data_IF_797771558464
#
_entry.id   IF_797771558464
#
_cell.length_a   1.000
_cell.length_b   1.000
_cell.length_c   1.000
_cell.angle_alpha   90.00
_cell.angle_beta   90.00
_cell.angle_gamma   90.00
#
_symmetry.space_group_name_H-M   'P 1'
#
loop_
_entity.id
_entity.type
_entity.pdbx_description
1 polymer ?
#
# COMPACT_ATOMS: atom_id res chain seq x y z
N UNK A 1 -27.37 -2.37 -13.55
CA UNK A 1 -26.11 -2.21 -12.20
C UNK A 1 -26.24 -0.29 -11.85
N UNK A 2 -26.36 -0.66 -10.25
CA UNK A 2 -26.50 0.76 -9.52
C UNK A 2 -25.44 1.73 -9.52
N UNK A 3 -25.43 2.36 -10.19
CA UNK A 3 -24.50 3.42 -9.98
C UNK A 3 -24.74 4.26 -8.96
N UNK A 4 -23.43 4.19 -8.08
CA UNK A 4 -23.96 5.62 -7.19
C UNK A 4 -23.45 6.61 -7.47
N UNK A 5 -24.30 8.01 -7.47
CA UNK A 5 -23.98 9.65 -8.28
C UNK A 5 -23.38 10.54 -6.94
N UNK A 6 -23.65 10.21 -5.76
CA UNK A 6 -23.16 10.62 -4.51
C UNK A 6 -21.97 10.52 -4.16
N UNK A 7 -21.14 10.23 -4.51
CA UNK A 7 -19.35 9.48 -4.29
C UNK A 7 -18.67 11.22 -3.59
N UNK A 8 -17.95 11.24 -2.60
CA UNK A 8 -17.47 12.42 -1.78
C UNK A 8 -15.71 11.89 -1.96
N UNK A 9 -15.44 13.25 -1.64
CA UNK A 9 -13.39 12.51 -1.32
C UNK A 9 -13.19 12.13 -0.23
N UNK A 10 -13.42 10.71 -0.32
CA UNK A 10 -13.55 10.02 1.15
C UNK A 10 -12.20 8.71 0.39
N UNK A 11 -11.33 8.69 1.33
CA UNK A 11 -10.41 7.38 0.88
C UNK A 11 -10.89 6.35 2.38
N UNK A 12 -10.90 5.10 1.85
CA UNK A 12 -10.99 4.23 3.09
C UNK A 12 -9.83 3.49 3.24
N UNK A 13 -9.15 3.14 4.25
CA UNK A 13 -8.20 2.51 4.44
C UNK A 13 -8.21 1.05 4.76
N UNK A 14 -8.52 0.26 4.43
CA UNK A 14 -8.82 -1.25 4.68
C UNK A 14 -7.43 -2.04 4.77
N UNK A 15 -7.54 -1.92 6.26
CA UNK A 15 -6.31 -2.92 6.77
C UNK A 15 -6.55 -3.22 8.31
N UNK A 16 -6.03 -4.31 8.62
CA UNK A 16 -5.67 -4.43 10.31
C UNK A 16 -4.40 -4.13 11.05
N UNK A 17 -3.78 -3.07 10.19
CA UNK A 17 -2.15 -2.66 10.46
C UNK A 17 -2.56 -1.22 10.99
N UNK A 18 -2.43 -0.93 12.33
CA UNK A 18 -2.86 0.66 12.66
C UNK A 18 -1.55 1.72 12.10
N UNK A 19 0.02 0.50 12.07
CA UNK A 19 0.99 1.68 11.65
C UNK A 19 0.66 1.71 10.38
N UNK A 20 0.43 0.72 9.46
CA UNK A 20 0.34 0.65 7.88
C UNK A 20 -1.25 1.88 7.91
N UNK A 21 -2.43 2.10 8.77
CA UNK A 21 -3.26 3.14 8.30
C UNK A 21 -2.90 4.07 9.26
N UNK A 22 -2.08 4.64 10.24
CA UNK A 22 -1.60 5.80 10.26
C UNK A 22 -0.61 6.39 9.35
N UNK A 23 0.02 5.52 8.62
CA UNK A 23 1.52 6.54 7.85
C UNK A 23 0.18 6.66 6.31
N UNK A 24 -0.77 5.68 5.99
CA UNK A 24 -1.49 6.39 4.69
C UNK A 24 -2.29 7.89 5.10
N UNK A 25 -3.18 7.38 6.64
CA UNK A 25 -3.80 8.81 6.82
C UNK A 25 -2.56 9.97 7.16
N UNK A 26 -1.87 10.24 7.31
CA UNK A 26 -1.06 11.51 7.81
C UNK A 26 -0.11 11.65 6.45
N UNK A 27 -0.44 10.71 5.63
CA UNK A 27 0.05 11.23 4.15
C UNK A 27 -0.67 11.76 3.55
N UNK A 28 -1.79 11.49 3.50
CA UNK A 28 -3.04 11.96 2.61
C UNK A 28 -3.09 13.50 3.66
N UNK A 29 -3.49 13.46 4.77
CA UNK A 29 -3.40 14.64 5.47
C UNK A 29 -2.88 15.70 5.23
N UNK A 30 -1.37 15.39 5.23
CA UNK A 30 -0.27 16.45 5.07
C UNK A 30 0.06 16.94 3.44
N UNK A 31 -0.48 15.65 2.70
CA UNK A 31 -0.57 16.41 1.18
C UNK A 31 -1.18 17.80 1.08
N UNK A 32 -0.68 18.90 0.40
CA UNK A 32 -1.68 19.70 0.16
C UNK A 32 -2.79 19.92 -0.86
N UNK A 33 -2.28 19.08 -1.94
CA UNK A 33 -3.13 18.43 -3.43
C UNK A 33 -4.75 18.15 -2.44
N UNK A 34 -4.55 17.27 -1.18
CA UNK A 34 -5.59 16.37 -0.88
C UNK A 34 -6.37 17.13 0.15
N UNK A 35 -6.43 18.36 0.32
CA UNK A 35 -7.11 19.24 1.06
C UNK A 35 -8.42 19.09 0.59
N UNK A 36 -9.20 19.01 2.05
CA UNK A 36 -10.72 18.08 2.10
C UNK A 36 -11.01 17.04 1.67
N UNK A 37 -10.30 16.17 1.31
CA UNK A 37 -10.24 14.36 1.50
C UNK A 37 -10.28 14.21 3.14
N UNK A 38 -11.49 13.43 3.06
CA UNK A 38 -11.77 12.43 4.39
C UNK A 38 -11.10 11.41 4.14
N UNK A 39 -10.13 11.15 5.44
CA UNK A 39 -9.58 9.55 5.61
C UNK A 39 -10.51 8.67 6.77
N UNK A 40 -11.14 7.96 5.69
CA UNK A 40 -11.80 6.51 7.41
C UNK A 40 -11.17 5.66 7.11
N UNK A 41 -10.52 5.53 8.31
CA UNK A 41 -9.76 4.38 9.21
C UNK A 41 -11.11 3.57 9.74
N UNK A 42 -10.99 2.13 9.79
CA UNK A 42 -11.25 1.25 10.39
C UNK A 42 -11.08 1.48 11.91
N UNK A 43 -11.98 1.17 12.96
CA UNK A 43 -12.18 1.45 13.95
C UNK A 43 -12.44 2.62 15.33
N UNK A 44 -12.60 3.46 14.44
CA UNK A 44 -12.69 5.12 14.95
C UNK A 44 -11.79 5.58 15.85
N UNK A 45 -10.60 4.81 16.10
CA UNK A 45 -9.38 5.45 17.10
C UNK A 45 -9.54 4.78 17.95
N UNK A 46 -9.98 3.13 17.85
CA UNK A 46 -9.19 2.53 19.23
C UNK A 46 -7.58 1.88 18.47
N UNK A 47 -7.03 1.50 19.28
CA UNK A 47 -5.63 1.11 19.10
C UNK A 47 -5.36 -0.44 17.85
N UNK A 48 -6.54 -0.83 18.11
CA UNK A 48 -6.31 -2.38 17.75
C UNK A 48 -7.75 -2.24 16.39
N UNK A 49 -7.30 -2.93 15.10
CA UNK A 49 -8.09 -2.81 14.38
C UNK A 49 -8.63 -4.09 13.79
N UNK A 50 -10.19 -4.65 13.91
CA UNK A 50 -10.70 -6.08 13.94
C UNK A 50 -10.99 -6.09 12.67
N UNK A 51 -11.70 -7.25 12.11
CA UNK A 51 -12.02 -7.55 10.88
C UNK A 51 -13.57 -7.02 10.95
N UNK A 52 -13.78 -7.20 11.90
CA UNK A 52 -15.76 -6.54 12.31
C UNK A 52 -15.77 -4.96 12.25
N UNK A 53 -14.66 -4.22 12.36
CA UNK A 53 -14.43 -2.76 12.19
C UNK A 53 -14.60 -2.33 10.28
N UNK A 54 -14.00 -3.23 9.90
CA UNK A 54 -13.75 -3.41 8.53
C UNK A 54 -14.85 -3.52 8.06
N UNK A 55 -15.48 -4.73 8.42
CA UNK A 55 -17.10 -5.22 7.37
C UNK A 55 -18.04 -4.45 8.19
N UNK A 56 -18.17 -3.47 9.52
CA UNK A 56 -19.14 -2.32 9.79
C UNK A 56 -18.73 -1.18 8.36
N UNK A 57 -17.53 -1.10 8.17
CA UNK A 57 -17.80 0.23 6.98
C UNK A 57 -17.99 -0.41 5.92
N UNK A 58 -18.30 -1.75 5.22
CA UNK A 58 -18.05 -2.06 4.06
C UNK A 58 -19.20 -1.21 3.21
N UNK A 59 -20.48 -1.46 3.59
CA UNK A 59 -21.48 -0.64 2.97
C UNK A 59 -21.25 1.04 2.33
N UNK A 60 -20.50 1.49 3.52
CA UNK A 60 -20.30 2.82 3.63
C UNK A 60 -19.40 2.90 2.50
N UNK A 61 -18.94 2.40 2.09
CA UNK A 61 -17.66 2.23 0.89
C UNK A 61 -18.41 2.96 -0.24
N UNK A 62 -19.79 2.89 -1.16
CA UNK A 62 -20.67 3.46 -1.67
C UNK A 62 -20.43 4.95 -1.99
N UNK A 63 -20.00 5.65 -0.57
CA UNK A 63 -19.86 7.15 -0.34
C UNK A 63 -18.49 7.50 -0.47
N UNK A 64 -17.84 6.67 -1.10
CA UNK A 64 -15.92 6.77 -1.52
C UNK A 64 -15.59 6.90 -2.74
N UNK A 65 -14.36 7.86 -3.11
CA UNK A 65 -13.85 7.39 -4.37
C UNK A 65 -13.12 6.61 -4.68
N UNK A 66 -11.64 6.21 -3.42
CA UNK A 66 -10.68 5.97 -3.35
C UNK A 66 -10.95 4.50 -2.19
N UNK A 67 -10.46 3.10 -2.36
CA UNK A 67 -10.00 2.39 -2.01
C UNK A 67 -9.07 1.84 -1.16
N UNK A 68 -8.40 1.73 -0.36
CA UNK A 68 -6.70 1.08 -0.35
C UNK A 68 -6.79 -0.30 0.48
N UNK A 69 -6.85 -1.23 -0.25
CA UNK A 69 -6.69 -2.36 0.12
C UNK A 69 -5.53 -3.53 0.96
N UNK A 70 -5.29 -3.28 1.93
CA UNK A 70 -4.06 -4.50 2.35
C UNK A 70 -4.27 -5.29 2.29
N UNK A 71 -3.58 -5.73 1.22
CA UNK A 71 -3.78 -7.13 0.52
C UNK A 71 -2.33 -8.24 0.92
N UNK A 72 -1.89 -7.92 1.85
CA UNK A 72 -0.43 -8.63 2.42
C UNK A 72 -0.86 -9.74 2.69
N UNK A 73 -0.24 -10.93 2.52
CA UNK A 73 0.03 -12.35 3.04
C UNK A 73 -0.88 -12.70 4.85
N UNK A 74 -0.19 -12.31 5.67
CA UNK A 74 -0.53 -11.69 6.82
C UNK A 74 -2.36 -11.70 7.22
N UNK A 75 -2.51 -10.29 6.31
CA UNK A 75 -3.89 -9.88 6.63
C UNK A 75 -4.79 -10.32 5.49
N UNK A 76 -4.90 -10.61 4.33
CA UNK A 76 -5.85 -10.84 3.04
C UNK A 76 -6.58 -12.02 3.60
N UNK A 77 -6.21 -13.26 4.13
CA UNK A 77 -7.11 -13.99 4.37
C UNK A 77 -7.89 -13.87 5.87
N UNK A 78 -7.73 -13.29 6.34
CA UNK A 78 -8.90 -12.68 7.77
C UNK A 78 -9.74 -11.42 6.80
N UNK A 79 -9.21 -10.39 5.84
CA UNK A 79 -9.80 -9.62 5.12
C UNK A 79 -10.80 -9.97 3.84
N UNK A 80 -10.40 -11.23 3.15
CA UNK A 80 -10.83 -11.84 2.10
C UNK A 80 -12.61 -11.75 1.65
N UNK A 81 -13.21 -11.96 2.74
CA UNK A 81 -14.78 -11.42 3.21
C UNK A 81 -15.40 -10.04 3.01
N UNK A 82 -14.87 -9.39 4.01
CA UNK A 82 -15.21 -8.16 3.84
C UNK A 82 -14.60 -7.33 2.71
N UNK A 83 -13.63 -7.53 1.94
CA UNK A 83 -13.04 -6.88 0.78
C UNK A 83 -14.18 -7.64 -0.63
N UNK A 84 -14.61 -8.89 -0.51
CA UNK A 84 -15.22 -9.00 -1.67
C UNK A 84 -16.85 -8.56 -1.41
N UNK A 85 -17.34 -7.94 0.11
CA UNK A 85 -18.19 -7.25 -0.03
C UNK A 85 -17.94 -6.09 -0.50
N UNK A 86 -16.87 -5.03 -0.50
CA UNK A 86 -17.01 -4.05 -0.21
C UNK A 86 -16.52 -3.98 -2.23
N UNK A 87 -15.72 -4.92 -2.87
CA UNK A 87 -15.45 -4.97 -3.93
C UNK A 87 -17.43 -5.06 -4.86
N UNK A 88 -18.05 -6.20 -4.18
CA UNK A 88 -18.95 -6.39 -4.61
C UNK A 88 -20.07 -5.09 -4.55
N UNK A 89 -20.42 -4.36 -3.64
CA UNK A 89 -20.72 -3.18 -4.04
C UNK A 89 -20.61 -1.86 -4.50
N UNK A 90 -19.45 -2.20 -5.05
CA UNK A 90 -18.56 -0.94 -5.94
C UNK A 90 -18.49 -1.38 -7.22
N UNK A 91 -18.81 -2.58 -7.76
CA UNK A 91 -18.38 -3.31 -8.85
C UNK A 91 -18.47 -2.64 -10.42
N UNK A 92 -19.58 -1.51 -10.03
CA UNK A 92 -20.48 -0.83 -11.35
C UNK A 92 -19.80 0.00 -11.55
N UNK A 93 -19.07 0.79 -10.12
CA UNK A 93 -18.36 2.17 -10.34
C UNK A 93 -16.58 1.85 -10.57
N UNK A 94 -16.34 0.64 -10.20
CA UNK A 94 -14.71 0.57 -10.17
C UNK A 94 -14.43 1.06 -11.49
N UNK A 95 -12.80 1.62 -11.06
CA UNK A 95 -12.58 2.18 -12.06
C UNK A 95 -12.93 3.04 -13.40
N UNK A 96 -14.26 3.96 -12.90
CA UNK A 96 -15.07 4.78 -13.11
C UNK A 96 -15.57 5.98 -12.45
N UNK A 97 -15.89 5.83 -11.27
CA UNK A 97 -16.78 6.87 -10.47
C UNK A 97 -15.65 6.84 -8.85
N UNK A 98 -14.92 5.02 -8.96
CA UNK A 98 -14.78 5.15 -7.66
C UNK A 98 -13.05 4.36 -8.35
N UNK A 99 -12.01 4.40 -7.93
CA UNK A 99 -10.67 3.47 -7.42
C UNK A 99 -10.49 2.45 -6.18
N UNK A 100 -9.55 1.50 -6.69
CA UNK A 100 -9.20 1.12 -5.53
C UNK A 100 -7.23 0.60 -5.99
N UNK A 101 -6.59 1.06 -4.46
CA UNK A 101 -5.06 0.67 -4.73
C UNK A 101 -5.03 -0.51 -3.57
N UNK A 102 -3.94 -0.97 -4.07
CA UNK A 102 -3.22 -2.61 -3.21
C UNK A 102 -2.03 -2.01 -2.86
N UNK A 103 -2.04 -2.73 -1.49
CA UNK A 103 -0.65 -2.71 -0.32
C UNK A 103 -0.66 -3.84 -0.01
N UNK A 104 0.77 -4.41 -0.69
CA UNK A 104 0.87 -5.87 -0.62
C UNK A 104 2.55 -5.93 -0.33
N UNK A 105 3.02 -7.39 0.65
CA UNK A 105 4.16 -7.96 0.98
C UNK A 105 4.84 -8.41 -0.61
N UNK A 106 4.48 -8.73 -1.77
CA UNK A 106 4.75 -9.24 -3.06
C UNK A 106 4.90 -10.63 -2.43
N UNK A 107 5.61 -11.40 -3.61
CA UNK A 107 5.74 -12.68 -3.61
C UNK A 107 6.58 -13.43 -2.67
N UNK A 108 6.65 -14.43 -2.34
CA UNK A 108 7.68 -15.13 -1.09
C UNK A 108 8.82 -15.24 -1.50
N UNK A 109 9.27 -15.25 -2.74
CA UNK A 109 10.33 -15.91 -3.11
C UNK A 109 11.49 -14.90 -4.39
N UNK A 110 10.57 -13.43 -4.22
CA UNK A 110 11.15 -12.16 -4.78
C UNK A 110 12.57 -11.84 -4.49
N UNK A 111 13.80 -12.60 -3.57
CA UNK A 111 15.18 -12.13 -2.90
C UNK A 111 15.83 -13.87 -3.08
N UNK A 112 15.23 -14.78 -3.77
CA UNK A 112 15.79 -15.76 -3.80
C UNK A 112 16.33 -15.93 -5.42
N UNK A 113 17.91 -16.01 -4.70
CA UNK A 113 18.93 -16.55 -6.07
C UNK A 113 18.07 -17.07 -7.15
N UNK A 114 18.52 -16.60 -8.34
CA UNK A 114 17.75 -17.26 -9.69
C UNK A 114 16.72 -16.60 -9.98
N UNK A 115 15.70 -16.14 -9.17
CA UNK A 115 14.69 -15.01 -9.37
C UNK A 115 14.29 -14.12 -10.03
N UNK A 116 13.02 -14.03 -10.45
CA UNK A 116 13.42 -13.09 -11.64
C UNK A 116 12.01 -11.97 -11.24
N UNK A 117 11.98 -10.59 -11.66
CA UNK A 117 10.97 -9.46 -10.59
C UNK A 117 9.84 -9.92 -11.53
N UNK A 118 9.82 -10.93 -12.85
CA UNK A 118 8.40 -11.39 -13.20
C UNK A 118 7.68 -12.34 -12.29
N UNK A 119 8.56 -12.76 -11.28
CA UNK A 119 7.40 -13.57 -9.75
C UNK A 119 6.13 -12.64 -9.59
N UNK A 120 6.36 -11.48 -9.55
CA UNK A 120 5.29 -10.86 -9.07
C UNK A 120 3.90 -10.70 -10.35
N UNK A 121 4.22 -11.23 -11.33
CA UNK A 121 2.79 -11.52 -12.26
C UNK A 121 1.90 -12.25 -12.04
N UNK A 122 1.62 -13.02 -11.57
CA UNK A 122 0.89 -13.91 -10.55
C UNK A 122 0.39 -13.59 -9.32
N UNK A 123 0.73 -12.79 -8.71
CA UNK A 123 0.43 -12.13 -7.36
C UNK A 123 -0.39 -10.70 -7.92
N UNK A 124 -0.07 -9.90 -9.22
CA UNK A 124 -0.62 -8.94 -9.92
C UNK A 124 -2.22 -9.29 -10.43
N UNK A 125 -2.13 -11.01 -11.34
CA UNK A 125 -3.18 -10.89 -11.74
C UNK A 125 -3.73 -11.03 -10.91
N UNK A 126 -3.71 -11.90 -9.73
CA UNK A 126 -4.70 -12.84 -8.62
C UNK A 126 -5.45 -11.09 -8.17
N UNK A 127 -4.58 -10.13 -7.44
CA UNK A 127 -5.39 -8.74 -7.19
C UNK A 127 -5.77 -8.08 -8.11
N UNK A 128 -5.13 -7.91 -9.42
CA UNK A 128 -6.00 -7.36 -10.45
C UNK A 128 -7.40 -8.12 -10.57
N UNK A 129 -7.96 -9.31 -10.81
CA UNK A 129 -9.12 -9.89 -10.66
C UNK A 129 -10.05 -9.65 -9.51
N UNK A 130 -9.37 -9.34 -8.45
CA UNK A 130 -9.89 -9.83 -7.17
C UNK A 130 -10.66 -8.11 -6.86
N UNK A 131 -9.77 -7.32 -7.09
CA UNK A 131 -10.16 -5.80 -6.38
C UNK A 131 -9.76 -4.63 -7.31
N UNK A 132 -9.65 -5.13 -8.57
CA UNK A 132 -9.38 -4.25 -9.90
C UNK A 132 -8.43 -2.99 -9.40
N UNK A 133 -7.79 -3.04 -8.61
CA UNK A 133 -7.02 -1.89 -8.20
C UNK A 133 -6.43 -0.79 -9.75
N UNK A 134 -6.35 0.18 -9.51
CA UNK A 134 -5.27 1.09 -10.55
C UNK A 134 -3.90 1.00 -10.44
N UNK A 135 -3.79 0.86 -9.60
CA UNK A 135 -1.84 0.48 -9.10
C UNK A 135 -1.92 -0.35 -7.83
N UNK A 136 -0.70 -1.12 -7.85
CA UNK A 136 -0.01 -2.50 -6.80
C UNK A 136 1.00 -1.69 -6.43
N UNK A 137 1.03 -1.14 -4.76
CA UNK A 137 2.31 -1.08 -3.78
C UNK A 137 2.68 -2.09 -3.02
N UNK A 138 3.98 -2.89 -3.68
CA UNK A 138 5.03 -3.61 -2.67
C UNK A 138 5.17 -2.81 -1.32
N UNK A 139 5.32 -3.52 -0.18
CA UNK A 139 5.86 -2.77 0.77
C UNK A 139 7.11 -3.60 1.19
N UNK A 140 7.92 -3.29 1.07
CA UNK A 140 9.56 -3.79 1.12
C UNK A 140 9.37 -4.23 3.35
N UNK A 141 9.26 -3.23 3.54
CA UNK A 141 9.37 -3.46 4.71
C UNK A 141 8.47 -4.46 5.87
N UNK A 142 7.50 -4.96 5.13
CA UNK A 142 6.89 -6.14 5.53
C UNK A 142 6.84 -7.32 5.30
N UNK A 143 7.90 -7.73 3.90
CA UNK A 143 8.01 -8.66 2.76
C UNK A 143 9.09 -9.39 3.56
N UNK A 144 9.11 -10.72 4.38
CA UNK A 144 9.52 -11.84 5.05
C UNK A 144 10.11 -13.04 3.78
N UNK A 145 11.01 -12.98 3.26
CA UNK A 145 11.73 -14.37 3.05
C UNK A 145 11.28 -15.81 4.05
N UNK A 146 11.27 -16.33 3.12
CA UNK A 146 10.63 -17.94 4.10
C UNK A 146 11.61 -18.43 5.48
N UNK A 147 13.10 -17.75 4.97
CA UNK A 147 14.01 -17.69 6.44
C UNK A 147 14.15 -17.05 6.85
N UNK A 148 13.19 -15.97 6.87
CA UNK A 148 13.10 -14.80 7.81
C UNK A 148 11.77 -14.60 8.27
N UNK A 149 11.10 -15.57 8.49
CA UNK A 149 9.78 -15.93 8.76
C UNK A 149 10.24 -16.34 10.16
N UNK A 150 9.06 -15.18 11.39
CA UNK A 150 9.23 -15.78 12.85
C UNK A 150 8.54 -17.30 12.68
N UNK A 151 9.24 -18.24 13.44
CA UNK A 151 8.46 -19.49 13.86
C UNK A 151 6.44 -19.05 14.60
N UNK A 152 6.06 -19.83 13.41
CA UNK A 152 4.67 -19.30 13.66
C UNK A 152 3.96 -20.27 14.46
N UNK A 153 3.76 -20.10 16.08
CA UNK A 153 3.09 -20.75 16.89
C UNK A 153 1.68 -20.78 16.64
N UNK A 154 1.31 -21.56 16.94
CA UNK A 154 -0.40 -21.50 16.40
C UNK A 154 -1.49 -20.33 16.96
N UNK A 155 -0.92 -19.81 17.82
CA UNK A 155 -1.21 -18.53 18.76
C UNK A 155 -0.55 -17.29 18.16
N UNK A 156 0.03 -17.30 17.60
CA UNK A 156 1.43 -16.21 17.00
C UNK A 156 0.18 -15.67 15.36
N UNK A 157 -0.84 -16.51 14.79
CA UNK A 157 -0.83 -16.78 13.41
C UNK A 157 -1.92 -15.23 13.69
N UNK A 158 -2.32 -14.89 14.33
CA UNK A 158 -2.80 -13.20 14.35
C UNK A 158 -1.95 -12.08 14.82
N UNK A 159 -1.13 -11.83 15.01
CA UNK A 159 -0.46 -11.01 15.36
C UNK A 159 0.74 -10.41 14.08
N UNK A 160 0.02 -8.74 13.57
CA UNK A 160 1.22 -8.39 12.44
C UNK A 160 2.36 -7.88 12.96
N UNK A 161 3.73 -8.54 12.10
CA UNK A 161 4.85 -8.22 12.86
C UNK A 161 5.23 -6.70 12.95
N UNK A 162 5.92 -6.32 14.12
CA UNK A 162 6.04 -4.37 14.09
C UNK A 162 7.39 -4.73 13.77
N UNK A 163 7.76 -5.79 13.65
CA UNK A 163 9.70 -6.01 13.45
C UNK A 163 10.30 -6.08 11.52
N UNK A 164 11.04 -5.45 11.37
CA UNK A 164 11.44 -5.22 9.97
C UNK A 164 12.02 -6.66 9.65
N UNK A 165 11.99 -6.90 8.42
CA UNK A 165 12.81 -8.05 7.82
C UNK A 165 14.19 -8.57 8.16
N UNK A 166 15.09 -9.23 8.48
CA UNK A 166 16.53 -8.75 9.06
C UNK A 166 17.16 -8.63 8.45
N UNK A 167 17.02 -9.00 6.93
CA UNK A 167 18.13 -8.69 5.75
C UNK A 167 17.67 -6.73 5.91
N UNK A 168 16.77 -6.10 6.07
CA UNK A 168 16.48 -4.96 6.09
C UNK A 168 16.72 -4.36 6.99
N UNK A 169 16.66 -4.85 8.46
CA UNK A 169 16.79 -4.33 9.97
C UNK A 169 18.47 -4.23 9.81
N UNK A 170 19.05 -4.68 9.31
CA UNK A 170 20.88 -4.86 9.29
C UNK A 170 21.14 -3.41 8.61
N UNK A 171 20.72 -2.76 7.66
CA UNK A 171 20.77 -1.52 7.51
C UNK A 171 20.57 -0.19 8.05
N UNK A 172 19.91 -0.58 9.86
CA UNK A 172 19.28 0.62 10.47
C UNK A 172 20.45 0.18 11.54
N UNK A 173 20.81 1.39 12.36
CA UNK A 173 21.98 1.40 13.34
C UNK A 173 21.60 0.54 14.63
N UNK A 174 19.91 0.37 14.64
CA UNK A 174 19.82 -0.09 16.00
C UNK A 174 18.83 -1.49 15.36
N UNK A 175 19.01 -2.82 15.92
CA UNK A 175 18.41 -3.97 16.00
C UNK A 175 16.82 -3.92 16.26
N UNK A 176 16.42 -2.78 17.26
CA UNK A 176 15.30 -3.02 17.12
C UNK A 176 14.24 -2.11 16.66
N UNK A 177 14.50 -1.19 15.42
CA UNK A 177 13.85 -0.37 14.71
C UNK A 177 12.44 -1.09 14.12
N UNK A 178 11.76 -0.79 14.55
CA UNK A 178 10.07 -1.44 14.08
C UNK A 178 9.81 -0.87 12.89
N UNK A 179 8.69 -1.73 11.98
CA UNK A 179 8.26 -1.33 10.36
C UNK A 179 7.33 0.09 10.94
N UNK A 180 7.08 0.51 11.88
CA UNK A 180 6.40 2.06 12.30
C UNK A 180 7.07 3.16 11.87
N UNK A 181 8.15 2.68 12.92
CA UNK A 181 9.39 3.72 13.36
C UNK A 181 10.19 4.04 12.24
N UNK A 182 10.50 3.11 11.04
CA UNK A 182 10.80 3.31 9.39
C UNK A 182 9.98 4.14 9.06
N UNK A 183 9.06 4.37 8.61
CA UNK A 183 7.59 5.04 8.10
C UNK A 183 7.39 6.28 8.54
N UNK A 184 6.99 6.33 9.89
CA UNK A 184 7.49 7.45 11.23
C UNK A 184 8.80 8.59 10.49
N UNK A 185 9.80 8.09 10.19
CA UNK A 185 10.62 8.32 10.01
C UNK A 185 10.97 9.18 8.75
N UNK A 186 10.77 8.35 7.56
CA UNK A 186 10.96 8.64 6.25
C UNK A 186 9.69 9.28 5.61
N UNK A 187 8.45 9.39 6.36
CA UNK A 187 7.34 10.45 6.36
C UNK A 187 7.50 11.76 6.99
N UNK A 188 8.94 12.07 7.70
CA UNK A 188 9.28 12.97 8.75
C UNK A 188 8.26 13.48 9.40
N UNK A 189 7.13 12.26 10.27
CA UNK A 189 6.46 12.53 11.35
C UNK A 189 7.31 13.52 12.28
N UNK A 190 6.39 13.93 13.21
CA UNK A 190 6.66 15.48 14.68
C UNK A 190 7.70 16.70 13.26
N UNK A 191 7.99 16.84 12.37
CA UNK A 191 8.66 17.80 11.91
C UNK A 191 7.88 18.99 11.47
N UNK A 192 8.23 20.30 11.91
CA UNK A 192 7.19 21.54 11.83
C UNK A 192 6.99 21.42 10.35
N UNK A 193 5.30 22.08 10.22
CA UNK A 193 4.70 21.71 8.78
C UNK A 193 5.80 22.57 7.43
N UNK A 194 6.76 23.84 8.17
CA UNK A 194 7.67 24.48 7.21
C UNK A 194 8.65 23.82 6.54
N UNK A 195 9.35 22.49 7.41
CA UNK A 195 10.11 21.87 7.21
C UNK A 195 10.05 20.26 6.48
N UNK A 196 8.82 20.13 6.95
CA UNK A 196 8.40 19.04 6.76
C UNK A 196 8.71 18.29 5.54
N UNK A 197 8.12 18.88 4.38
CA UNK A 197 8.09 18.70 2.62
C UNK A 197 9.90 18.04 2.44
N UNK A 198 10.47 19.09 2.78
CA UNK A 198 12.52 19.25 2.44
C UNK A 198 12.97 17.68 3.34
N UNK A 199 12.64 17.88 4.73
CA UNK A 199 12.74 16.64 5.57
C UNK A 199 12.12 14.97 4.75
N UNK A 200 11.26 14.98 4.58
CA UNK A 200 10.37 14.12 3.70
C UNK A 200 11.37 13.35 2.18
N UNK A 201 11.09 14.71 1.64
CA UNK A 201 12.29 14.64 0.16
C UNK A 201 13.65 13.53 0.74
N UNK A 202 14.56 14.70 1.32
CA UNK A 202 15.61 14.13 1.65
C UNK A 202 15.63 12.19 2.37
N UNK A 203 14.86 12.37 3.26
CA UNK A 203 14.96 10.77 3.80
C UNK A 203 14.17 10.15 2.57
N UNK A 204 13.03 10.78 1.76
CA UNK A 204 13.05 9.67 0.44
C UNK A 204 13.85 9.14 -0.45
N UNK A 205 14.88 9.72 -0.65
CA UNK A 205 16.39 10.09 -1.34
C UNK A 205 17.24 8.83 -0.43
N UNK A 206 17.26 8.50 0.43
CA UNK A 206 17.45 7.73 1.77
C UNK A 206 17.10 6.54 1.61
N UNK A 207 16.07 6.08 1.08
CA UNK A 207 15.34 5.06 1.56
C UNK A 207 15.30 4.38 -0.22
N UNK A 208 15.44 5.35 -1.35
CA UNK A 208 15.59 4.76 -2.69
C UNK A 208 16.53 4.18 -2.80
N UNK A 209 17.79 5.30 -2.37
CA UNK A 209 19.41 4.65 -2.20
C UNK A 209 19.91 3.40 -1.28
N UNK A 210 18.52 3.05 -0.62
CA UNK A 210 18.77 1.64 0.28
C UNK A 210 18.24 0.75 -0.57
N UNK A 211 17.37 0.88 -1.03
CA UNK A 211 16.28 -0.07 -2.05
C UNK A 211 17.07 -0.39 -3.58
N UNK A 212 17.70 0.66 -4.48
CA UNK A 212 18.64 0.24 -5.40
C UNK A 212 19.26 -0.22 -4.72
N UNK A 213 20.23 -0.04 -3.35
CA UNK A 213 21.40 -1.28 -3.11
C UNK A 213 21.13 -2.18 -3.03
N UNK A 214 19.78 -2.74 -2.20
CA UNK A 214 18.90 -4.16 -2.17
C UNK A 214 18.72 -4.70 -4.01
N UNK A 215 18.09 -4.06 -4.36
CA UNK A 215 18.19 -4.65 -6.40
C UNK A 215 19.44 -4.77 -6.78
N UNK A 216 20.46 -4.14 -6.52
CA UNK A 216 21.46 -4.65 -7.18
C UNK A 216 22.45 -5.73 -6.47
N UNK A 217 22.38 -5.86 -5.08
CA UNK A 217 22.61 -6.95 -4.57
C UNK A 217 21.46 -8.71 -5.56
N UNK A 218 20.03 -8.29 -5.92
CA UNK A 218 19.05 -9.02 -6.27
C UNK A 218 19.29 -9.81 -7.99
N UNK A 219 18.77 -8.57 -8.69
CA UNK A 219 19.31 -8.52 -10.10
C UNK A 219 20.65 -7.38 -10.26
N UNK A 220 21.96 -7.85 -10.32
CA UNK A 220 22.90 -6.64 -10.47
C UNK A 220 22.35 -6.11 -11.83
N UNK A 221 22.42 -6.95 -13.19
CA UNK A 221 22.89 -6.52 -14.65
C UNK A 221 20.72 -5.80 -14.62
N UNK A 222 20.11 -6.02 -14.36
CA UNK A 222 18.65 -5.30 -14.48
C UNK A 222 18.38 -3.90 -13.33
N UNK A 223 19.26 -3.67 -11.77
CA UNK A 223 18.89 -3.51 -10.82
C UNK A 223 18.84 -1.81 -11.20
N UNK A 224 18.91 -0.69 -12.44
CA UNK A 224 18.87 0.08 -12.06
C UNK A 224 18.06 0.85 -13.42
N UNK A 225 17.33 0.05 -14.38
CA UNK A 225 16.08 0.08 -15.25
C UNK A 225 14.93 -0.17 -14.40
N UNK A 226 14.98 -1.34 -13.55
CA UNK A 226 13.93 -2.11 -12.54
C UNK A 226 13.65 -0.77 -11.42
N UNK A 227 15.00 -0.23 -10.79
CA UNK A 227 14.93 0.73 -9.40
C UNK A 227 13.92 1.78 -9.92
N UNK A 228 14.57 2.46 -11.74
CA UNK A 228 13.63 3.57 -11.76
C UNK A 228 12.44 3.40 -12.31
N UNK A 229 11.92 2.02 -12.62
CA UNK A 229 10.44 1.78 -13.03
C UNK A 229 9.77 1.40 -11.62
N UNK A 230 10.01 0.97 -10.81
CA UNK A 230 9.47 0.63 -9.68
C UNK A 230 9.44 1.95 -8.82
N UNK A 231 10.21 2.63 -8.78
CA UNK A 231 9.43 4.25 -8.12
C UNK A 231 9.70 4.80 -9.11
N UNK A 232 8.76 4.79 -10.31
CA UNK A 232 8.36 6.18 -10.91
C UNK A 232 6.89 6.16 -10.69
N UNK A 233 6.22 7.12 -11.48
CA UNK A 233 4.65 7.38 -11.49
C UNK A 233 4.21 6.61 -12.21
N UNK A 234 4.57 5.77 -13.55
CA UNK A 234 4.56 4.86 -14.31
C UNK A 234 4.14 3.60 -13.62
N UNK A 235 5.44 3.32 -13.02
CA UNK A 235 5.28 2.19 -12.18
C UNK A 235 6.07 0.48 -13.01
N UNK A 236 6.29 -0.31 -12.62
CA UNK A 236 6.80 -1.17 -13.62
C UNK A 236 5.88 -2.15 -14.24
N UNK A 237 5.39 -2.34 -15.37
CA UNK A 237 4.72 -3.54 -15.75
C UNK A 237 5.69 -5.04 -16.40
N UNK A 238 4.83 -6.35 -15.97
CA UNK A 238 5.82 -7.40 -16.26
C UNK A 238 5.09 -7.70 -17.67
N UNK A 239 5.77 -8.53 -18.47
CA UNK A 239 5.35 -8.83 -19.60
C UNK A 239 3.61 -9.18 -19.68
N UNK A 240 3.09 -10.02 -18.72
CA UNK A 240 2.39 -10.88 -18.53
C UNK A 240 1.28 -9.92 -17.88
N UNK A 241 1.45 -8.98 -17.31
CA UNK A 241 0.39 -8.60 -16.39
C UNK A 241 0.27 -6.90 -16.41
N UNK A 242 -0.48 -6.18 -16.80
CA UNK A 242 -1.02 -4.78 -17.08
C UNK A 242 -0.48 -3.99 -15.52
N UNK A 243 -1.67 -4.03 -14.70
CA UNK A 243 -1.12 -3.74 -13.50
C UNK A 243 -0.04 -3.10 -12.92
N UNK A 244 0.53 -1.83 -12.71
CA UNK A 244 1.52 -1.33 -12.21
C UNK A 244 1.68 -1.86 -11.01
N UNK A 245 3.43 -2.12 -11.00
CA UNK A 245 4.09 -1.97 -9.92
C UNK A 245 5.00 -1.14 -9.61
N UNK A 246 4.18 -0.73 -8.44
CA UNK A 246 5.58 0.22 -7.09
C UNK A 246 5.86 -0.11 -6.39
N UNK A 247 6.91 0.61 -5.69
CA UNK A 247 7.65 0.29 -4.38
C UNK A 247 6.83 1.41 -3.49
N UNK A 248 6.03 0.86 -2.36
CA UNK A 248 5.54 1.44 -1.09
C UNK A 248 7.22 2.42 -0.36
N UNK A 249 7.45 3.96 0.05
CA UNK A 249 5.76 4.52 -0.72
C UNK A 249 6.07 5.69 -1.63
N UNK A 250 6.86 5.25 -2.88
CA UNK A 250 7.37 6.22 -3.93
C UNK A 250 6.46 6.45 -4.64
N UNK A 251 5.48 7.50 -4.52
CA UNK A 251 5.16 8.04 -5.68
C UNK A 251 3.32 7.49 -5.20
N UNK A 252 2.73 7.24 -4.53
CA UNK A 252 1.39 6.70 -3.43
C UNK A 252 0.98 8.13 -3.76
N UNK A 253 0.99 8.88 -2.73
CA UNK A 253 0.13 10.10 -2.71
C UNK A 253 -0.37 10.99 -4.43
N UNK A 254 0.66 10.70 -5.12
CA UNK A 254 0.48 10.64 -6.48
C UNK A 254 -1.19 10.11 -7.20
N UNK A 255 -0.69 8.85 -7.01
CA UNK A 255 -1.88 8.08 -6.86
C UNK A 255 -3.12 8.35 -6.44
N UNK A 256 -3.03 8.40 -5.31
CA UNK A 256 -4.07 8.73 -4.46
C UNK A 256 -4.98 10.22 -5.18
N UNK A 257 -4.02 10.88 -5.45
CA UNK A 257 -4.80 12.21 -6.01
C UNK A 257 -5.11 12.04 -7.51
N UNK A 258 -4.20 11.29 -8.13
CA UNK A 258 -4.89 10.55 -9.65
C UNK A 258 -6.06 10.58 -9.45
N UNK A 259 -6.08 9.14 -8.72
CA UNK A 259 -7.51 8.28 -8.40
C UNK A 259 -8.51 9.20 -8.18
N UNK A 260 -8.65 10.19 -7.11
CA UNK A 260 -9.60 11.02 -6.17
C UNK A 260 -9.90 12.38 -7.81
N UNK A 261 -9.14 12.63 -8.46
CA UNK A 261 -9.15 14.00 -9.55
C UNK A 261 -9.83 12.75 -10.54
N UNK A 262 -9.66 11.71 -11.00
CA UNK A 262 -10.13 10.94 -12.14
C UNK A 262 -11.49 10.77 -11.56
N UNK A 263 -12.32 10.22 -10.61
CA UNK A 263 -13.66 9.93 -9.96
C UNK A 263 -14.63 11.14 -9.55
N UNK A 264 -13.94 12.24 -9.69
CA UNK A 264 -14.32 13.44 -9.28
C UNK A 264 -14.62 13.85 -10.64
N UNK A 265 -14.07 14.22 -11.92
CA UNK A 265 -14.30 14.78 -13.05
C UNK A 265 -15.39 13.69 -13.45
N UNK A 266 -15.59 12.57 -13.32
CA UNK A 266 -16.45 11.74 -14.36
C UNK A 266 -17.89 12.31 -13.42
N UNK A 267 -18.32 12.76 -11.84
CA UNK A 267 -19.72 12.98 -11.40
C UNK A 267 -19.61 14.62 -11.63
N UNK A 268 -18.80 15.11 -12.54
CA UNK A 268 -18.56 17.15 -12.99
C UNK A 268 -19.79 16.73 -14.49
N UNK A 269 -18.93 15.57 -15.08
CA UNK A 269 -19.50 15.32 -16.78
C UNK A 269 -21.48 14.68 -16.48
N UNK A 270 -21.74 14.14 -15.49
CA UNK A 270 -23.10 12.92 -15.39
C UNK A 270 -24.08 13.96 -14.59
#
# INVERSE_FOLDING_TARGET
MLHYTRRANRVYVLTLDAALAADVDERIRFDPRMGGVEVILPAAGRGAIEVEDIAAVAQETIRGRLFIFDVRRLTLPRLQEPFNRIVGFNRADLNERCFSLCIGDGPVDLFRPGTSINVFSPVLAQNRIDYSPAAFFFDPLTHFTPDERPPVGIDQSTRLPDELPPRLAREFDDSAVSARRVREYFRAAGAPPAEREERKLRRLEKLEKLYRLRLRRAWPERAADLAAAIMSFEGYRTPDETLPLHTYPFFFEDWVFDCLRKAAKVAETA
#
